data_IF_500854645234
#
_entry.id   IF_500854645234
#
_cell.length_a   1.000
_cell.length_b   1.000
_cell.length_c   1.000
_cell.angle_alpha   90.00
_cell.angle_beta   90.00
_cell.angle_gamma   90.00
#
_symmetry.space_group_name_H-M   'P 1'
#
loop_
_entity.id
_entity.type
_entity.pdbx_description
1 polymer ?
#
# COMPACT_ATOMS: atom_id res chain seq x y z
N UNK A 1 4.22 -23.51 22.21
CA UNK A 1 3.50 -23.94 23.26
C UNK A 1 4.42 -23.68 24.55
N UNK A 2 4.57 -23.67 25.22
CA UNK A 2 5.31 -24.15 26.38
C UNK A 2 5.33 -24.08 27.82
N UNK A 3 3.96 -24.85 27.48
CA UNK A 3 3.00 -24.90 29.11
C UNK A 3 3.15 -26.79 28.74
N UNK A 4 3.07 -27.43 29.74
CA UNK A 4 3.10 -28.74 29.73
C UNK A 4 1.49 -29.32 29.65
N UNK A 5 1.35 -30.64 29.37
CA UNK A 5 -0.12 -30.82 29.01
C UNK A 5 -0.85 -31.01 30.10
N UNK A 6 -1.62 -30.55 29.83
CA UNK A 6 -2.85 -30.77 31.84
C UNK A 6 -3.38 -29.50 32.07
N UNK A 7 -2.89 -28.45 31.63
CA UNK A 7 -3.48 -27.13 32.72
C UNK A 7 -4.85 -26.54 32.04
N UNK A 8 -5.92 -26.08 32.78
CA UNK A 8 -6.72 -25.97 32.79
C UNK A 8 -6.76 -24.52 31.72
N UNK A 9 -7.58 -23.76 30.90
CA UNK A 9 -6.91 -22.75 30.05
C UNK A 9 -7.88 -20.86 31.11
N UNK A 10 -6.88 -20.92 31.70
CA UNK A 10 -7.15 -19.83 32.86
C UNK A 10 -6.98 -18.45 32.10
N UNK A 11 -8.23 -17.64 32.26
CA UNK A 11 -8.78 -15.97 31.66
C UNK A 11 -7.30 -15.24 31.65
N UNK A 12 -6.16 -15.66 32.59
CA UNK A 12 -5.16 -14.49 33.02
C UNK A 12 -4.02 -15.28 32.16
N UNK A 13 -3.86 -16.47 31.41
CA UNK A 13 -3.01 -16.63 30.76
C UNK A 13 -2.95 -16.57 29.45
N UNK A 14 -3.87 -15.84 28.58
CA UNK A 14 -4.25 -15.61 27.45
C UNK A 14 -3.55 -14.16 27.36
N UNK A 15 -3.45 -12.89 27.94
CA UNK A 15 -2.83 -12.08 27.79
C UNK A 15 -1.77 -11.98 27.79
N UNK A 16 -0.35 -12.97 28.64
CA UNK A 16 0.63 -13.15 28.48
C UNK A 16 1.02 -14.18 27.01
N UNK A 17 0.47 -14.92 26.63
CA UNK A 17 0.63 -15.55 25.34
C UNK A 17 0.36 -14.62 23.74
N UNK A 18 -1.01 -13.46 24.24
CA UNK A 18 -1.00 -12.44 23.50
C UNK A 18 0.31 -11.55 23.27
N UNK A 19 1.02 -11.25 24.33
CA UNK A 19 1.65 -10.37 24.77
C UNK A 19 3.52 -11.09 23.99
N UNK A 20 3.73 -12.12 24.20
CA UNK A 20 4.74 -12.82 23.29
C UNK A 20 4.46 -12.88 21.92
N UNK A 21 3.23 -13.26 21.20
CA UNK A 21 2.74 -13.53 20.16
C UNK A 21 2.68 -11.99 19.51
N UNK A 22 2.36 -10.68 20.43
CA UNK A 22 2.67 -9.21 19.87
C UNK A 22 4.34 -9.23 19.76
N UNK A 23 5.28 -9.57 20.50
CA UNK A 23 6.44 -9.33 20.99
C UNK A 23 7.11 -10.03 19.60
N UNK A 24 7.09 -10.97 19.01
CA UNK A 24 7.19 -12.09 18.01
C UNK A 24 6.78 -11.58 16.80
N UNK A 25 5.74 -10.73 16.61
CA UNK A 25 5.34 -10.34 14.82
C UNK A 25 5.77 -8.60 14.74
N UNK A 26 6.07 -9.00 13.37
CA UNK A 26 5.88 -7.95 12.54
C UNK A 26 4.99 -7.17 12.61
N UNK A 27 3.56 -7.40 12.62
CA UNK A 27 2.34 -6.75 12.25
C UNK A 27 1.51 -7.47 13.22
N UNK A 28 0.17 -6.39 13.64
CA UNK A 28 -0.54 -7.40 14.83
C UNK A 28 -2.41 -6.76 13.78
N UNK A 29 -2.88 -7.79 13.42
CA UNK A 29 -4.06 -7.38 13.14
C UNK A 29 -5.38 -7.88 13.07
N UNK A 30 -6.11 -6.72 13.97
CA UNK A 30 -7.29 -7.01 15.00
C UNK A 30 -8.25 -6.93 13.54
N UNK A 31 -9.06 -8.35 14.26
CA UNK A 31 -10.39 -8.53 12.90
C UNK A 31 -11.57 -8.62 13.56
N UNK A 32 -11.47 -8.39 14.96
CA UNK A 32 -12.92 -7.99 15.75
C UNK A 32 -12.13 -8.04 17.05
N UNK A 33 -13.14 -6.45 17.67
CA UNK A 33 -12.84 -6.72 19.19
C UNK A 33 -14.11 -5.27 19.39
N UNK A 34 -14.45 -5.86 20.70
CA UNK A 34 -15.01 -4.61 21.26
C UNK A 34 -14.20 -3.53 21.76
N UNK A 35 -14.44 -2.58 22.56
CA UNK A 35 -13.85 -1.26 23.45
C UNK A 35 -13.02 -1.72 24.08
N UNK A 36 -14.00 -2.80 24.73
CA UNK A 36 -13.18 -3.41 26.21
C UNK A 36 -12.89 -4.53 25.91
N UNK A 37 -12.96 -5.08 24.65
CA UNK A 37 -12.16 -6.43 24.29
C UNK A 37 -10.84 -6.66 24.56
N UNK A 38 -10.94 -8.09 25.36
CA UNK A 38 -9.52 -8.63 25.87
C UNK A 38 -8.14 -8.38 25.14
N UNK A 39 -8.84 -8.50 23.47
CA UNK A 39 -7.67 -8.24 22.39
C UNK A 39 -6.88 -6.87 22.47
N UNK A 40 -7.68 -5.76 23.12
CA UNK A 40 -7.13 -4.28 23.20
C UNK A 40 -6.21 -3.89 24.13
N UNK A 41 -6.01 -4.98 25.00
CA UNK A 41 -4.42 -5.12 26.02
C UNK A 41 -3.33 -5.60 24.85
N UNK A 42 -3.83 -6.67 24.06
CA UNK A 42 -2.91 -7.21 23.43
C UNK A 42 -2.09 -5.85 21.98
N UNK A 43 -2.99 -5.33 21.67
CA UNK A 43 -3.04 -3.74 21.23
C UNK A 43 -2.30 -2.79 21.29
N UNK A 44 -2.54 -2.31 22.92
CA UNK A 44 -1.92 -2.06 23.61
C UNK A 44 -0.01 -2.00 23.78
N UNK A 45 -0.06 -3.35 23.93
CA UNK A 45 1.12 -3.82 24.00
C UNK A 45 1.86 -3.69 23.13
N UNK A 46 1.53 -3.95 22.09
CA UNK A 46 2.18 -3.78 20.56
C UNK A 46 2.69 -2.86 20.30
N UNK A 47 1.77 -1.62 20.49
CA UNK A 47 2.11 -0.35 20.24
C UNK A 47 3.02 0.42 21.05
N UNK A 48 3.11 0.06 22.48
CA UNK A 48 4.31 0.09 23.38
C UNK A 48 6.03 -0.46 22.71
N UNK A 49 5.75 -1.20 22.08
CA UNK A 49 6.65 -1.92 21.56
C UNK A 49 7.05 -1.43 19.81
N UNK A 50 6.44 -0.67 19.49
CA UNK A 50 6.40 -0.27 17.91
C UNK A 50 6.19 -1.42 16.66
N UNK A 51 5.24 -2.39 17.65
CA UNK A 51 4.57 -3.36 15.99
C UNK A 51 3.33 -2.53 15.94
N UNK A 52 3.40 -2.55 14.07
CA UNK A 52 2.48 -1.88 13.35
C UNK A 52 1.01 -2.97 13.76
N UNK A 53 -0.19 -1.84 13.99
CA UNK A 53 -1.01 -2.43 14.65
C UNK A 53 -2.09 -2.05 13.25
N UNK A 54 -2.87 -3.30 13.09
CA UNK A 54 -4.07 -2.71 11.91
C UNK A 54 -5.08 -3.29 11.92
N UNK A 55 -6.43 -3.02 11.30
CA UNK A 55 -7.48 -3.32 11.97
C UNK A 55 -8.63 -3.83 10.49
N UNK A 56 -9.46 -4.45 10.60
CA UNK A 56 -10.65 -4.87 10.26
C UNK A 56 -11.68 -3.73 9.92
N UNK A 57 -12.25 -3.20 9.01
CA UNK A 57 -13.31 -2.43 8.99
C UNK A 57 -14.71 -2.93 9.15
N UNK A 58 -15.41 -2.90 10.13
CA UNK A 58 -16.56 -3.49 10.80
C UNK A 58 -17.94 -2.67 10.41
N UNK A 59 -19.41 -2.97 10.75
CA UNK A 59 -20.04 -2.25 10.91
C UNK A 59 -20.75 -1.39 12.23
N UNK A 60 -20.73 -0.29 11.98
CA UNK A 60 -20.54 0.75 13.21
C UNK A 60 -22.26 0.10 14.10
N UNK A 61 -22.97 -0.16 13.56
CA UNK A 61 -24.04 -0.93 14.36
C UNK A 61 -23.65 -2.77 15.07
N UNK A 62 -22.59 -3.34 14.73
CA UNK A 62 -21.79 -4.56 15.08
C UNK A 62 -21.09 -3.88 16.30
N UNK A 63 -21.16 -4.67 17.63
CA UNK A 63 -20.70 -4.32 18.42
C UNK A 63 -19.08 -4.62 18.85
N UNK A 64 -19.20 -5.65 17.92
CA UNK A 64 -17.96 -6.46 18.04
C UNK A 64 -17.16 -5.99 16.91
N UNK A 65 -17.22 -4.79 16.29
CA UNK A 65 -17.05 -4.34 15.66
C UNK A 65 -16.31 -2.98 16.29
N UNK A 66 -16.65 -2.09 17.30
CA UNK A 66 -16.45 -1.05 17.90
C UNK A 66 -15.06 -0.56 18.25
N UNK A 67 -14.09 -1.70 18.68
CA UNK A 67 -12.99 -1.92 18.95
C UNK A 67 -11.75 -1.46 17.92
N UNK A 68 -12.17 -2.08 16.36
CA UNK A 68 -11.63 -1.99 15.62
C UNK A 68 -11.99 -0.92 14.85
N UNK A 69 -13.02 -0.19 14.60
CA UNK A 69 -13.44 0.87 14.32
C UNK A 69 -12.90 2.29 15.14
N UNK A 70 -12.33 1.71 16.24
CA UNK A 70 -11.87 2.65 17.05
C UNK A 70 -10.56 2.72 17.01
N UNK A 71 -9.69 2.00 16.76
CA UNK A 71 -8.34 1.80 15.75
C UNK A 71 -8.05 2.19 14.73
N UNK A 72 -8.87 2.22 14.02
CA UNK A 72 -9.11 3.17 12.65
C UNK A 72 -8.91 4.14 12.72
N UNK A 73 -10.18 4.78 13.87
CA UNK A 73 -9.96 6.50 14.24
C UNK A 73 -9.24 6.98 14.90
N UNK A 74 -8.41 6.57 15.87
CA UNK A 74 -7.00 6.79 15.90
C UNK A 74 -5.86 6.45 15.16
N UNK A 75 -6.16 5.83 13.90
CA UNK A 75 -5.17 5.99 12.67
C UNK A 75 -4.51 4.72 12.27
N UNK A 76 -4.71 3.78 12.88
CA UNK A 76 -4.52 2.71 12.68
C UNK A 76 -4.82 2.32 11.17
N UNK A 77 -3.80 1.52 10.36
CA UNK A 77 -4.18 1.30 8.75
C UNK A 77 -5.39 -0.20 9.11
N UNK A 78 -6.10 -0.03 7.63
CA UNK A 78 -7.35 -1.07 7.27
C UNK A 78 -6.85 -1.90 6.82
N UNK A 79 -7.35 -3.10 7.34
CA UNK A 79 -7.15 -4.69 6.53
C UNK A 79 -8.33 -4.54 5.81
N UNK A 80 -8.58 -4.40 5.07
CA UNK A 80 -9.69 -4.77 3.49
C UNK A 80 -9.62 -6.38 2.70
N UNK A 81 -8.13 -6.93 2.63
CA UNK A 81 -7.73 -7.80 2.09
C UNK A 81 -6.27 -7.85 2.38
N UNK A 82 -5.76 -9.45 2.11
CA UNK A 82 -4.63 -10.43 1.95
C UNK A 82 -3.22 -9.39 1.74
N UNK A 83 -3.91 -8.26 0.39
CA UNK A 83 -2.33 -7.42 0.17
C UNK A 83 -2.20 -6.25 1.41
N UNK A 84 -3.07 -5.47 2.09
CA UNK A 84 -2.78 -5.06 3.07
C UNK A 84 -1.57 -5.24 4.18
N UNK A 85 -1.81 -6.73 4.09
CA UNK A 85 -1.05 -7.12 5.22
C UNK A 85 0.25 -7.17 4.65
N UNK A 86 0.45 -8.20 3.19
CA UNK A 86 1.48 -8.23 2.66
C UNK A 86 2.35 -7.26 2.38
N UNK A 87 1.78 -6.32 2.63
CA UNK A 87 2.49 -4.16 1.80
C UNK A 87 3.03 -3.94 3.27
N UNK A 88 2.25 -4.33 4.33
CA UNK A 88 2.65 -4.18 5.98
C UNK A 88 3.99 -4.84 6.06
N UNK A 89 3.96 -6.17 6.31
CA UNK A 89 5.65 -6.61 5.93
C UNK A 89 6.23 -6.50 4.98
N UNK A 90 6.46 -5.83 3.96
CA UNK A 90 7.19 -5.81 2.75
C UNK A 90 7.42 -6.97 1.81
N UNK A 91 6.38 -7.95 2.03
CA UNK A 91 6.47 -9.09 1.61
C UNK A 91 5.54 -8.98 -0.36
N UNK A 92 5.46 -8.06 -0.58
CA UNK A 92 4.62 -7.71 -1.80
C UNK A 92 5.26 -8.13 -2.66
N UNK A 93 5.78 -9.29 -3.12
CA UNK A 93 6.44 -9.90 -4.47
C UNK A 93 5.63 -9.65 -5.69
N UNK A 94 4.55 -9.03 -6.33
CA UNK A 94 3.91 -8.79 -7.30
C UNK A 94 4.50 -7.15 -7.37
N UNK A 95 5.51 -6.85 -8.04
CA UNK A 95 6.04 -5.35 -8.72
C UNK A 95 4.71 -4.03 -8.46
N UNK A 96 5.54 -2.78 -7.84
CA UNK A 96 4.76 -2.30 -8.19
C UNK A 96 3.20 -1.93 -6.95
N UNK A 97 4.27 -1.02 -6.75
CA UNK A 97 3.64 0.64 -4.88
C UNK A 97 2.66 0.01 -4.57
N UNK A 98 2.56 0.58 -3.20
CA UNK A 98 1.04 0.96 -2.77
C UNK A 98 -0.12 1.97 -2.98
N UNK A 99 -0.96 1.70 -3.14
CA UNK A 99 -2.05 2.79 -3.79
C UNK A 99 -1.84 4.40 -3.36
N UNK A 100 -1.18 4.50 -2.95
CA UNK A 100 -0.68 5.97 -2.97
C UNK A 100 -2.15 6.77 -4.05
N UNK A 101 -2.60 7.60 -3.07
CA UNK A 101 -3.61 8.48 -4.11
C UNK A 101 -2.84 9.49 -4.34
N UNK A 102 -2.27 8.77 -6.11
CA UNK A 102 -1.67 9.49 -6.83
C UNK A 102 -2.41 11.03 -7.72
N UNK A 103 -2.40 11.68 -7.10
CA UNK A 103 -2.96 13.53 -6.99
C UNK A 103 -2.78 13.75 -8.93
N UNK A 104 -1.60 13.01 -9.45
CA UNK A 104 -0.88 13.60 -10.69
C UNK A 104 -2.23 12.96 -11.52
N UNK A 105 -2.13 14.40 -12.74
CA UNK A 105 -3.23 13.58 -13.61
C UNK A 105 -3.09 12.50 -14.71
N UNK A 106 -3.58 11.98 -14.22
CA UNK A 106 -3.68 10.20 -15.23
C UNK A 106 -3.26 10.85 -16.71
N UNK A 107 -2.31 10.55 -17.27
CA UNK A 107 -1.56 10.47 -18.59
C UNK A 107 -2.78 9.89 -19.73
N UNK A 108 -2.70 10.58 -20.85
CA UNK A 108 -3.73 10.27 -22.17
C UNK A 108 -2.77 8.75 -22.51
N UNK A 109 -3.21 8.02 -23.63
CA UNK A 109 -2.81 7.14 -24.51
C UNK A 109 -1.58 7.04 -24.85
N UNK A 110 -0.81 8.31 -25.49
CA UNK A 110 0.10 8.96 -26.40
C UNK A 110 1.35 8.80 -25.02
N UNK A 111 0.93 9.73 -24.02
CA UNK A 111 1.58 10.13 -22.88
C UNK A 111 2.04 8.72 -21.90
N UNK A 112 1.41 7.61 -22.10
CA UNK A 112 1.37 6.25 -21.36
C UNK A 112 2.25 5.53 -22.11
N UNK A 113 2.09 5.62 -23.87
CA UNK A 113 3.31 4.88 -24.44
C UNK A 113 4.54 5.57 -24.36
N UNK A 114 4.72 7.08 -24.26
CA UNK A 114 6.35 7.62 -23.96
C UNK A 114 6.96 7.12 -22.85
N UNK A 115 5.84 6.97 -21.84
CA UNK A 115 5.76 6.36 -20.51
C UNK A 115 6.57 4.65 -20.44
N UNK A 116 6.05 4.20 -21.17
CA UNK A 116 6.40 2.15 -21.41
C UNK A 116 7.71 2.50 -22.15
N UNK A 117 7.94 3.33 -23.22
CA UNK A 117 9.18 3.07 -23.98
C UNK A 117 10.07 3.43 -22.93
N UNK A 118 10.38 4.49 -22.24
CA UNK A 118 11.43 4.46 -21.48
C UNK A 118 11.84 3.32 -20.39
N UNK A 119 10.49 2.66 -19.91
CA UNK A 119 11.16 1.30 -19.35
C UNK A 119 11.69 1.71 -17.64
N UNK A 120 11.66 2.78 -17.20
CA UNK A 120 12.50 2.98 -15.80
C UNK A 120 14.15 3.50 -16.24
N UNK A 121 14.28 3.70 -17.83
CA UNK A 121 15.70 4.15 -17.82
C UNK A 121 15.57 5.84 -17.97
N UNK A 122 16.48 6.28 -18.10
CA UNK A 122 17.01 7.96 -18.23
C UNK A 122 17.31 7.87 -19.69
N UNK A 123 16.66 8.80 -20.07
CA UNK A 123 16.68 8.43 -21.95
C UNK A 123 16.52 9.76 -22.23
N UNK A 124 17.33 10.11 -23.66
CA UNK A 124 17.21 11.49 -24.00
C UNK A 124 16.13 11.70 -25.29
N UNK A 125 15.79 13.09 -25.30
CA UNK A 125 14.83 13.48 -26.70
C UNK A 125 14.59 12.10 -27.66
N UNK A 126 15.62 12.26 -28.03
CA UNK A 126 16.22 11.38 -29.68
C UNK A 126 16.01 9.95 -28.82
N UNK A 127 16.21 9.04 -28.07
CA UNK A 127 16.36 7.98 -27.57
C UNK A 127 14.65 7.66 -27.59
N UNK A 128 13.93 8.69 -26.87
CA UNK A 128 12.42 8.22 -26.79
C UNK A 128 11.99 8.34 -27.82
N UNK A 129 12.42 8.90 -28.73
CA UNK A 129 11.54 9.38 -30.29
C UNK A 129 12.24 7.93 -31.29
N UNK A 130 13.28 6.75 -30.69
CA UNK A 130 13.45 5.93 -31.48
C UNK A 130 12.58 4.67 -31.22
N UNK A 131 12.28 4.97 -29.39
CA UNK A 131 11.47 3.42 -29.20
C UNK A 131 10.21 3.68 -29.35
N UNK A 132 9.64 4.85 -29.01
CA UNK A 132 8.16 5.27 -30.04
C UNK A 132 7.82 5.24 -31.23
N UNK A 133 9.08 5.30 -31.61
CA UNK A 133 9.02 5.72 -33.44
C UNK A 133 7.47 6.81 -33.63
N UNK A 134 8.09 7.53 -32.96
CA UNK A 134 6.79 8.98 -32.92
C UNK A 134 7.64 10.03 -33.55
N UNK A 135 6.47 11.19 -33.52
CA UNK A 135 7.38 12.58 -34.12
C UNK A 135 7.91 13.16 -33.18
N UNK A 136 8.82 14.07 -33.28
CA UNK A 136 9.28 14.88 -32.47
C UNK A 136 8.87 16.05 -31.54
N UNK A 137 8.00 17.15 -32.60
CA UNK A 137 6.96 17.55 -32.04
C UNK A 137 6.29 16.70 -31.05
N UNK A 138 5.04 16.08 -31.20
CA UNK A 138 4.21 14.96 -30.80
C UNK A 138 5.40 14.87 -29.36
N UNK A 139 6.44 14.07 -29.36
CA UNK A 139 6.91 13.42 -28.24
C UNK A 139 7.99 14.46 -27.21
N UNK A 140 8.56 15.89 -27.99
CA UNK A 140 8.46 16.85 -26.93
C UNK A 140 7.72 17.63 -26.51
N UNK A 141 6.23 17.47 -26.96
CA UNK A 141 5.36 17.97 -26.00
C UNK A 141 4.44 16.78 -25.25
N UNK A 142 4.22 15.86 -25.29
CA UNK A 142 4.20 14.34 -24.66
C UNK A 142 4.91 14.63 -23.01
N UNK A 143 6.41 14.57 -23.37
CA UNK A 143 7.71 14.87 -22.25
C UNK A 143 7.02 16.20 -21.22
N UNK A 144 7.11 17.23 -22.18
CA UNK A 144 6.54 18.27 -21.68
C UNK A 144 5.48 18.37 -20.17
N UNK A 145 4.13 17.90 -21.20
CA UNK A 145 3.19 17.42 -20.42
C UNK A 145 3.11 16.66 -19.03
N UNK A 146 4.08 15.55 -19.37
CA UNK A 146 4.53 14.59 -18.67
C UNK A 146 5.66 14.76 -17.41
N UNK A 147 6.24 16.31 -17.53
CA UNK A 147 7.16 17.08 -16.68
C UNK A 147 6.12 17.59 -15.28
N UNK A 148 5.32 18.90 -16.23
CA UNK A 148 4.22 19.59 -15.84
C UNK A 148 3.10 18.41 -14.67
N UNK A 149 2.96 17.39 -14.98
CA UNK A 149 1.86 16.65 -14.43
C UNK A 149 2.94 15.53 -13.49
N UNK A 150 4.08 15.70 -13.28
CA UNK A 150 5.10 14.82 -11.78
C UNK A 150 5.07 13.70 -12.64
N UNK A 151 4.89 13.12 -14.03
CA UNK A 151 5.47 11.90 -14.23
C UNK A 151 6.84 11.34 -14.61
N UNK A 152 7.27 12.77 -15.22
CA UNK A 152 9.10 13.08 -15.34
C UNK A 152 9.62 14.14 -15.06
N UNK A 153 10.81 13.73 -14.65
CA UNK A 153 11.57 15.10 -14.88
C UNK A 153 12.95 15.20 -15.55
N UNK A 154 13.22 16.39 -16.19
CA UNK A 154 14.36 16.59 -17.13
C UNK A 154 15.62 16.82 -16.26
N UNK A 155 16.81 16.33 -16.24
CA UNK A 155 18.01 16.41 -15.91
C UNK A 155 18.80 16.42 -16.35
N UNK A 156 19.17 17.92 -17.37
CA UNK A 156 20.42 18.31 -18.27
C UNK A 156 20.25 17.68 -19.36
N UNK A 157 18.77 17.36 -20.29
CA UNK A 157 18.74 16.84 -21.29
C UNK A 157 18.45 15.29 -20.96
N UNK A 158 18.36 15.04 -20.12
CA UNK A 158 17.62 13.76 -19.80
C UNK A 158 16.48 13.49 -19.01
N UNK A 159 15.58 12.72 -19.26
CA UNK A 159 14.24 12.28 -19.14
C UNK A 159 14.18 10.87 -18.03
N UNK A 160 13.51 11.35 -16.89
CA UNK A 160 13.51 10.08 -15.86
C UNK A 160 12.00 10.21 -15.58
N UNK A 161 11.50 8.79 -15.35
CA UNK A 161 10.47 8.74 -15.18
C UNK A 161 10.38 8.74 -13.64
N UNK A 162 9.43 9.47 -12.85
CA UNK A 162 8.86 9.37 -11.23
C UNK A 162 7.97 8.21 -10.74
N UNK A 163 8.50 7.21 -9.98
CA UNK A 163 7.65 6.74 -9.25
C UNK A 163 6.94 5.07 -10.16
N UNK A 164 5.82 4.99 -9.47
CA UNK A 164 4.97 3.68 -10.64
C UNK A 164 4.55 4.40 -11.62
N UNK A 165 4.68 3.72 -12.66
CA UNK A 165 3.72 3.80 -14.15
C UNK A 165 2.30 3.64 -14.37
N UNK A 166 1.57 4.43 -14.83
CA UNK A 166 0.14 4.05 -14.77
C UNK A 166 -0.47 2.54 -14.95
N UNK A 167 -1.27 2.26 -14.61
CA UNK A 167 -1.69 0.96 -14.53
C UNK A 167 -2.42 0.95 -15.65
N UNK A 168 -2.26 0.34 -16.59
CA UNK A 168 -2.07 0.29 -18.10
C UNK A 168 -3.61 0.48 -18.33
N UNK A 169 -4.90 1.80 -18.54
CA UNK A 169 -6.16 1.61 -18.34
C UNK A 169 -6.85 0.59 -18.91
N UNK A 170 -8.11 0.08 -17.91
CA UNK A 170 -8.80 -0.90 -18.82
C UNK A 170 -9.27 0.15 -19.64
N UNK A 171 -9.43 -0.69 -21.21
CA UNK A 171 -10.38 0.24 -22.12
C UNK A 171 -11.88 -0.04 -21.67
N UNK A 172 -12.41 1.45 -21.62
CA UNK A 172 -13.79 1.81 -22.12
C UNK A 172 -14.31 0.74 -23.07
N UNK A 173 -14.68 -0.76 -22.96
CA UNK A 173 -15.68 -1.23 -23.49
C UNK A 173 -17.14 -0.48 -23.01
N UNK A 174 -17.21 0.36 -24.43
CA UNK A 174 -18.68 1.19 -24.24
C UNK A 174 -19.26 0.74 -25.86
N UNK A 175 -20.10 0.38 -25.99
CA UNK A 175 -21.31 0.08 -27.33
C UNK A 175 -20.99 -1.16 -27.87
#
# INVERSE_FOLDING_TARGET
SESPPGTMPEAFRFPMRNRILAALSEVLVVVESRTSGGSMITVEEAQKRDITVMAVPGSPRNTSSAGTNLLLQQGCAPVVDVQDVLVALGLDSRGRHPRVFDVRRHPNAHDVAVLNAMCGEALTLDQVLMRTNGDLVATALALGRLESDGWVVNNSGWWEVLGALPAAGYGESSG
#
